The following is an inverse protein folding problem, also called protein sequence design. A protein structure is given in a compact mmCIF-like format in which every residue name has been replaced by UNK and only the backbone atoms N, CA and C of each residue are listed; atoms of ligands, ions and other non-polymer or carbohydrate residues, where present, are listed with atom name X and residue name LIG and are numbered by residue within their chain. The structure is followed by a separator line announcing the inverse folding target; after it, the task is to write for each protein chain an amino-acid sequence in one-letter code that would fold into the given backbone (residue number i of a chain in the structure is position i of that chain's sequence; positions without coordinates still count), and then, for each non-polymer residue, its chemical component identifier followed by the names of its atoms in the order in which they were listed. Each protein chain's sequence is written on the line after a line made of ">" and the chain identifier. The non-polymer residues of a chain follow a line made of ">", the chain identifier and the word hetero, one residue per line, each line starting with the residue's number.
data_IF_098663657543
#
_entry.id   IF_098663657543
#
_cell.length_a   1.000
_cell.length_b   1.000
_cell.length_c   1.000
_cell.angle_alpha   90.00
_cell.angle_beta   90.00
_cell.angle_gamma   90.00
#
_symmetry.space_group_name_H-M   'P 1'
#
loop_
_entity.id
_entity.type
_entity.pdbx_description
1 polymer ?
#
# COMPACT_ATOMS: atom_id res chain seq x y z
N UNK A 1 5.38 17.75 -5.30
CA UNK A 1 6.13 19.25 -5.60
C UNK A 1 7.25 18.80 -4.57
N UNK A 2 7.44 17.89 -4.18
CA UNK A 2 9.40 17.86 -3.22
C UNK A 2 9.63 16.74 -3.79
N UNK A 3 9.52 16.11 -4.64
CA UNK A 3 10.76 15.31 -5.51
C UNK A 3 11.60 15.66 -5.90
N UNK A 4 11.05 16.81 -7.60
CA UNK A 4 12.01 17.47 -8.15
C UNK A 4 12.86 18.90 -7.39
N UNK A 5 12.11 18.44 -5.91
CA UNK A 5 13.42 20.18 -5.25
C UNK A 5 14.10 18.66 -4.45
N UNK A 6 14.51 18.03 -4.40
CA UNK A 6 15.61 16.95 -3.74
C UNK A 6 16.31 16.58 -4.74
N UNK A 7 15.87 16.17 -6.07
CA UNK A 7 16.93 16.16 -6.70
C UNK A 7 17.32 16.54 -7.79
N UNK A 8 17.28 17.91 -7.52
CA UNK A 8 18.07 19.11 -8.02
C UNK A 8 19.10 19.63 -6.66
N UNK A 9 18.60 18.91 -5.73
CA UNK A 9 20.11 19.59 -4.43
C UNK A 9 20.81 18.32 -4.81
N UNK A 10 20.53 16.97 -4.57
CA UNK A 10 21.58 15.68 -4.74
C UNK A 10 22.34 16.49 -5.73
N UNK A 11 22.28 16.54 -7.18
CA UNK A 11 22.80 16.97 -8.20
C UNK A 11 23.54 17.77 -7.65
N UNK A 12 23.31 19.24 -6.92
CA UNK A 12 24.11 20.17 -6.82
C UNK A 12 25.32 19.91 -5.66
N UNK A 13 25.08 19.28 -5.19
CA UNK A 13 25.96 18.65 -4.04
C UNK A 13 26.83 17.82 -4.64
N UNK A 14 26.28 16.85 -5.33
CA UNK A 14 27.17 16.01 -5.87
C UNK A 14 28.18 16.81 -6.98
N UNK A 15 28.25 17.53 -8.07
CA UNK A 15 28.63 18.72 -8.60
C UNK A 15 29.58 19.59 -7.74
N UNK A 16 29.09 19.85 -6.49
CA UNK A 16 30.53 20.83 -6.08
C UNK A 16 31.61 19.81 -5.02
N UNK A 17 30.95 18.69 -4.80
CA UNK A 17 31.44 17.71 -4.34
C UNK A 17 32.98 17.28 -5.71
N UNK A 18 31.86 16.88 -6.73
CA UNK A 18 33.17 16.66 -8.30
C UNK A 18 34.24 17.71 -8.23
N UNK A 19 33.63 18.86 -8.21
CA UNK A 19 34.78 20.27 -8.65
C UNK A 19 35.14 20.49 -7.39
N UNK A 20 35.46 20.07 -6.59
CA UNK A 20 35.98 20.39 -5.19
C UNK A 20 37.52 19.04 -5.30
N UNK A 21 37.04 18.00 -6.11
CA UNK A 21 38.48 16.77 -5.78
C UNK A 21 38.65 17.25 -7.42
N UNK A 22 38.10 17.50 -8.15
CA UNK A 22 38.94 18.33 -9.41
C UNK A 22 40.06 19.10 -8.95
N UNK A 23 39.88 19.77 -7.99
CA UNK A 23 40.57 21.69 -7.64
C UNK A 23 41.71 20.82 -7.21
N UNK A 24 41.52 20.21 -6.30
CA UNK A 24 42.19 19.72 -5.14
C UNK A 24 43.27 18.61 -5.95
N UNK A 25 42.62 17.52 -6.51
CA UNK A 25 43.73 16.96 -7.33
C UNK A 25 44.45 17.65 -8.57
N UNK A 26 44.09 18.31 -9.08
CA UNK A 26 44.84 19.79 -10.03
C UNK A 26 45.89 20.76 -9.17
N UNK A 27 45.74 20.96 -8.05
CA UNK A 27 46.88 21.23 -7.01
C UNK A 27 47.83 20.23 -7.03
N UNK A 28 47.34 19.02 -6.35
CA UNK A 28 48.11 18.38 -6.21
C UNK A 28 48.98 17.22 -7.14
N UNK A 29 48.51 18.08 -8.42
CA UNK A 29 49.22 17.35 -9.08
C UNK A 29 50.55 18.20 -9.39
N UNK A 30 49.65 19.68 -9.78
CA UNK A 30 50.93 20.49 -10.29
C UNK A 30 52.06 20.97 -9.09
N UNK A 31 51.65 20.58 -7.71
CA UNK A 31 52.62 20.24 -6.43
C UNK A 31 53.54 19.43 -7.00
N UNK A 32 53.13 17.92 -7.21
CA UNK A 32 53.96 17.21 -7.62
C UNK A 32 55.03 17.11 -8.53
N UNK A 33 54.33 17.90 -9.70
CA UNK A 33 55.37 18.07 -11.13
C UNK A 33 56.49 19.08 -10.49
N UNK A 34 56.24 19.83 -9.64
CA UNK A 34 57.03 21.26 -9.01
C UNK A 34 57.99 20.51 -7.99
N UNK A 35 57.85 19.64 -7.17
CA UNK A 35 58.79 19.47 -6.30
C UNK A 35 59.11 17.92 -6.78
N UNK A 36 59.01 17.23 -7.97
CA UNK A 36 59.88 16.06 -8.44
C UNK A 36 59.91 14.91 -7.07
N UNK A 37 59.08 14.96 -6.17
CA UNK A 37 58.37 13.91 -5.09
C UNK A 37 57.86 13.05 -5.29
N UNK A 38 58.28 12.03 -5.37
CA UNK A 38 57.37 10.29 -5.30
C UNK A 38 56.39 10.37 -4.22
N UNK A 39 56.54 11.05 -2.88
CA UNK A 39 55.53 10.99 -2.27
C UNK A 39 54.28 12.28 -2.84
N UNK A 40 54.69 13.20 -3.16
CA UNK A 40 53.26 13.99 -3.38
C UNK A 40 52.65 13.72 -4.44
N UNK A 41 53.48 13.18 -5.87
CA UNK A 41 52.88 12.49 -7.06
C UNK A 41 52.29 10.76 -6.41
N UNK A 42 52.33 10.42 -5.27
CA UNK A 42 51.70 9.17 -4.91
C UNK A 42 50.10 9.80 -4.30
N UNK A 43 49.87 10.73 -3.68
CA UNK A 43 49.17 11.49 -3.42
C UNK A 43 48.18 12.46 -4.19
N UNK A 44 48.74 12.66 -5.71
CA UNK A 44 48.00 13.32 -6.70
C UNK A 44 47.27 12.20 -7.29
N UNK A 45 48.03 11.15 -7.53
CA UNK A 45 47.39 9.32 -8.19
C UNK A 45 46.28 9.61 -7.39
N UNK A 46 46.29 9.36 -5.87
CA UNK A 46 45.27 8.98 -4.83
C UNK A 46 43.88 10.09 -4.97
N UNK A 47 44.04 11.48 -5.17
CA UNK A 47 43.15 12.32 -5.41
C UNK A 47 42.85 12.37 -6.94
N UNK A 48 43.34 11.79 -8.03
CA UNK A 48 42.78 11.35 -9.23
C UNK A 48 41.68 10.05 -8.81
N UNK A 49 42.08 9.49 -8.09
CA UNK A 49 41.38 8.07 -8.34
C UNK A 49 39.94 8.73 -7.17
N UNK A 50 40.15 9.58 -6.25
CA UNK A 50 38.90 10.27 -5.94
C UNK A 50 38.17 10.81 -6.75
N UNK A 51 38.64 12.02 -7.27
CA UNK A 51 37.89 12.63 -8.53
C UNK A 51 37.11 11.65 -9.70
N UNK A 52 37.36 10.42 -9.74
CA UNK A 52 36.46 9.43 -10.25
C UNK A 52 35.53 9.26 -9.93
N UNK A 53 35.86 8.57 -8.34
CA UNK A 53 35.15 8.42 -7.67
C UNK A 53 33.38 9.35 -7.79
N UNK A 54 34.20 10.12 -7.28
CA UNK A 54 32.83 11.31 -7.42
C UNK A 54 32.08 11.44 -8.92
N UNK A 55 32.99 11.39 -9.76
CA UNK A 55 32.40 11.61 -11.61
C UNK A 55 31.05 10.33 -11.18
N UNK A 56 31.33 9.10 -10.37
CA UNK A 56 30.46 7.94 -10.69
C UNK A 56 29.18 8.49 -9.90
N UNK A 57 29.41 9.08 -8.69
CA UNK A 57 28.27 9.63 -7.81
C UNK A 57 27.21 10.17 -8.79
N UNK A 58 28.15 11.17 -9.21
CA UNK A 58 27.28 12.52 -10.06
C UNK A 58 26.66 11.74 -10.96
N UNK A 59 26.72 10.84 -12.07
CA UNK A 59 26.12 9.65 -12.51
C UNK A 59 25.31 8.81 -12.57
N UNK A 60 25.38 8.15 -10.91
CA UNK A 60 24.29 7.48 -10.84
C UNK A 60 23.02 8.54 -10.31
N UNK A 61 23.87 9.34 -9.60
CA UNK A 61 22.34 10.03 -9.33
C UNK A 61 22.02 10.52 -9.87
N UNK A 62 22.12 11.04 -11.46
CA UNK A 62 21.50 11.78 -12.77
C UNK A 62 20.55 10.81 -13.17
N UNK A 63 20.81 9.46 -13.42
CA UNK A 63 20.80 7.80 -13.61
C UNK A 63 19.42 7.50 -12.79
N UNK A 64 19.69 7.67 -11.48
CA UNK A 64 18.56 7.15 -10.49
C UNK A 64 17.48 7.90 -10.40
N UNK A 65 17.31 9.45 -11.34
CA UNK A 65 16.29 10.37 -10.94
C UNK A 65 15.49 10.03 -12.47
N UNK A 66 16.03 9.62 -13.46
CA UNK A 66 15.05 8.69 -14.24
C UNK A 66 13.52 8.32 -14.16
N UNK A 67 12.53 8.28 -14.63
CA UNK A 67 10.86 7.89 -14.16
C UNK A 67 11.64 6.20 -14.62
N UNK A 68 10.62 5.42 -13.61
CA UNK A 68 10.27 4.10 -14.60
C UNK A 68 9.96 4.20 -15.97
N UNK A 69 10.91 3.31 -16.84
CA UNK A 69 10.46 2.38 -18.13
C UNK A 69 9.75 1.45 -18.56
N UNK A 70 10.04 0.98 -19.98
CA UNK A 70 9.73 -0.35 -20.03
C UNK A 70 10.09 -1.30 -19.58
N UNK A 71 11.95 -0.99 -19.64
CA UNK A 71 13.00 -2.54 -18.94
C UNK A 71 13.11 -2.20 -17.65
N UNK A 72 12.75 -0.90 -16.88
CA UNK A 72 13.12 -0.86 -15.55
C UNK A 72 11.96 0.06 -14.85
N UNK A 73 10.85 -0.81 -14.38
CA UNK A 73 9.17 -0.55 -14.45
C UNK A 73 8.94 -0.23 -12.80
N UNK A 74 10.10 0.08 -12.00
CA UNK A 74 10.24 0.17 -11.16
C UNK A 74 11.01 1.56 -10.65
N UNK A 75 11.46 1.89 -11.40
CA UNK A 75 12.68 3.85 -11.98
C UNK A 75 14.10 3.02 -11.62
N UNK A 76 14.52 3.77 -12.05
CA UNK A 76 16.00 3.84 -11.64
C UNK A 76 16.77 3.69 -10.61
N UNK A 77 15.98 3.93 -9.12
CA UNK A 77 16.69 4.65 -8.00
C UNK A 77 18.06 3.43 -7.55
N UNK A 78 17.82 2.10 -8.08
CA UNK A 78 18.97 1.29 -7.57
C UNK A 78 19.81 1.91 -8.07
N UNK A 79 20.47 2.67 -9.00
CA UNK A 79 21.94 3.06 -9.29
C UNK A 79 22.63 3.81 -8.39
N UNK A 80 22.04 4.43 -7.71
CA UNK A 80 22.89 5.08 -6.33
C UNK A 80 23.38 3.87 -5.77
N UNK A 81 22.38 2.60 -5.37
CA UNK A 81 23.32 1.44 -4.46
C UNK A 81 24.19 0.89 -5.29
N UNK A 82 24.07 0.69 -6.49
CA UNK A 82 25.67 0.40 -7.20
C UNK A 82 26.88 1.04 -7.54
N UNK A 83 26.52 2.23 -7.18
CA UNK A 83 27.43 3.42 -7.26
C UNK A 83 28.10 3.26 -5.69
N UNK A 84 27.22 3.66 -4.54
CA UNK A 84 27.52 3.10 -3.39
C UNK A 84 28.13 1.89 -3.34
N UNK A 85 28.30 0.70 -3.62
CA UNK A 85 28.91 -0.35 -3.39
C UNK A 85 30.40 -0.19 -4.22
N UNK A 86 30.52 0.53 -5.95
CA UNK A 86 31.90 0.15 -5.90
C UNK A 86 32.70 1.60 -4.86
N UNK A 87 32.38 2.42 -4.69
CA UNK A 87 33.06 2.89 -3.39
C UNK A 87 33.17 2.35 -2.50
N UNK A 88 32.13 1.07 -1.61
CA UNK A 88 32.81 0.46 -0.31
C UNK A 88 33.57 -0.16 -0.61
N UNK A 89 33.93 -0.67 -1.95
CA UNK A 89 35.14 -1.74 -2.45
C UNK A 89 36.15 -0.63 -2.64
N UNK A 90 36.42 0.57 -3.00
CA UNK A 90 37.45 1.15 -3.21
C UNK A 90 38.11 1.39 -1.74
N UNK A 91 36.99 1.64 -0.70
CA UNK A 91 37.54 2.38 0.65
C UNK A 91 38.08 0.72 1.62
N UNK A 92 37.46 0.15 0.94
CA UNK A 92 37.86 -1.84 1.61
C UNK A 92 39.39 -1.60 0.99
N UNK A 93 39.61 -1.53 -0.14
CA UNK A 93 40.77 -1.43 -0.65
C UNK A 93 41.94 -0.29 0.15
N UNK A 94 41.52 0.67 0.26
CA UNK A 94 42.24 1.49 0.74
C UNK A 94 42.69 1.11 2.07
N UNK A 95 41.60 0.42 3.01
CA UNK A 95 41.59 0.29 4.20
C UNK A 95 42.94 -0.67 4.07
N UNK A 96 42.92 -1.84 3.42
CA UNK A 96 44.13 -3.06 3.02
C UNK A 96 44.98 -2.38 2.90
N UNK A 97 45.41 -1.70 1.74
CA UNK A 97 46.57 -0.98 1.24
C UNK A 97 47.29 0.11 2.66
N UNK A 98 46.40 0.78 3.07
CA UNK A 98 46.71 1.37 4.34
C UNK A 98 47.66 0.72 5.30
N UNK A 99 46.76 -0.72 5.61
CA UNK A 99 47.13 -1.71 6.91
C UNK A 99 48.41 -2.65 6.28
N UNK A 100 48.46 -2.89 4.80
CA UNK A 100 49.53 -3.70 4.01
C UNK A 100 50.98 -2.59 4.24
N UNK A 101 50.64 -1.16 4.25
CA UNK A 101 51.94 -0.24 4.04
C UNK A 101 52.39 -0.13 5.25
N UNK A 102 51.86 0.11 6.68
CA UNK A 102 51.37 0.26 7.89
C UNK A 102 52.54 -1.10 8.45
N UNK A 103 52.49 -2.05 8.00
CA UNK A 103 52.91 -3.59 8.61
C UNK A 103 53.97 -3.54 7.85
N UNK A 104 54.41 -3.23 6.66
CA UNK A 104 55.72 -3.17 5.69
C UNK A 104 56.70 -2.53 6.73
N UNK A 105 55.85 -1.05 7.12
CA UNK A 105 57.08 0.25 7.59
C UNK A 105 57.26 -0.23 9.19
N UNK A 106 56.45 -1.31 9.98
CA UNK A 106 57.10 -2.13 10.94
C UNK A 106 58.10 -2.48 10.94
N UNK A 107 58.17 -3.58 9.95
CA UNK A 107 58.47 -4.61 9.98
C UNK A 107 60.26 -4.72 9.18
N UNK A 108 60.35 -3.38 8.37
CA UNK A 108 61.50 -2.85 7.29
C UNK A 108 62.40 -1.61 7.93
N UNK A 109 63.34 -1.61 8.30
CA UNK A 109 64.22 -0.53 8.14
C UNK A 109 63.85 0.39 7.25
N UNK A 110 63.41 1.63 7.37
CA UNK A 110 63.24 2.83 6.41
C UNK A 110 63.75 4.05 6.86
N UNK A 111 64.60 4.78 5.72
CA UNK A 111 64.65 5.96 5.79
C UNK A 111 63.66 7.09 6.71
N UNK A 112 64.52 8.35 7.43
CA UNK A 112 63.35 9.25 7.91
C UNK A 112 62.84 9.54 6.89
N UNK A 113 61.65 10.01 7.03
CA UNK A 113 60.81 10.88 5.98
C UNK A 113 61.43 12.43 6.19
N UNK A 114 61.66 13.23 5.45
CA UNK A 114 62.07 14.35 5.11
C UNK A 114 60.40 14.92 4.60
N UNK A 115 59.96 15.41 5.89
CA UNK A 115 58.84 15.93 5.98
C UNK A 115 58.88 17.65 5.38
N UNK A 116 58.47 18.15 4.49
CA UNK A 116 58.81 19.43 4.37
C UNK A 116 58.02 20.27 4.64
N UNK A 117 57.90 21.40 5.58
CA UNK A 117 56.63 21.85 5.81
C UNK A 117 55.60 22.51 5.05
N UNK A 118 55.51 22.51 3.54
CA UNK A 118 54.29 23.10 2.85
C UNK A 118 53.35 21.91 2.59
N UNK A 119 54.00 20.53 2.64
CA UNK A 119 53.15 19.31 2.81
C UNK A 119 52.00 19.31 3.93
N UNK A 120 52.53 19.53 4.74
CA UNK A 120 51.85 19.65 6.25
C UNK A 120 50.83 20.38 6.30
N UNK A 121 51.01 21.65 5.39
CA UNK A 121 50.39 22.75 5.22
C UNK A 121 48.63 21.66 4.22
N UNK A 122 49.44 21.27 3.29
CA UNK A 122 48.51 20.78 2.38
C UNK A 122 47.80 19.71 2.91
N UNK A 123 48.15 18.86 3.89
CA UNK A 123 47.10 18.15 4.33
C UNK A 123 46.40 18.44 5.55
N UNK A 124 46.67 19.64 5.93
CA UNK A 124 46.02 20.33 7.34
C UNK A 124 44.54 21.18 6.35
N UNK A 125 44.76 21.52 4.64
CA UNK A 125 44.29 22.17 3.96
C UNK A 125 42.85 21.04 3.91
N UNK A 126 43.43 19.66 3.35
CA UNK A 126 42.84 18.67 2.62
C UNK A 126 41.32 18.38 3.57
N UNK A 127 42.02 18.28 5.19
CA UNK A 127 41.21 17.57 6.48
C UNK A 127 40.48 18.69 6.17
N UNK A 128 40.50 20.14 6.26
CA UNK A 128 39.59 21.62 6.31
C UNK A 128 38.39 21.07 4.99
N UNK A 129 38.77 20.76 3.89
CA UNK A 129 38.54 20.50 2.95
C UNK A 129 37.39 19.44 2.87
N UNK A 130 37.94 18.53 3.10
CA UNK A 130 37.42 16.95 3.30
C UNK A 130 36.12 16.87 4.91
N UNK A 131 36.51 17.73 5.41
CA UNK A 131 35.54 17.80 6.86
C UNK A 131 34.16 18.62 6.16
N UNK A 132 34.35 19.93 5.93
CA UNK A 132 33.55 20.28 4.95
C UNK A 132 32.32 19.69 3.83
N UNK A 133 33.30 19.05 3.03
CA UNK A 133 32.88 18.32 2.14
C UNK A 133 31.68 17.17 2.94
N UNK A 134 32.15 16.30 3.63
CA UNK A 134 31.55 15.36 4.01
C UNK A 134 30.32 15.62 4.66
N UNK A 135 30.12 16.98 5.96
CA UNK A 135 29.00 17.42 6.17
C UNK A 135 28.19 17.25 5.32
N UNK A 136 28.83 18.20 4.41
CA UNK A 136 27.39 18.91 2.97
C UNK A 136 26.66 17.37 2.73
N UNK A 137 27.37 16.77 1.93
CA UNK A 137 27.19 15.19 1.61
C UNK A 137 26.20 14.37 2.64
N UNK A 138 26.90 14.29 3.59
CA UNK A 138 26.04 13.20 4.54
C UNK A 138 24.59 14.21 5.13
N UNK A 139 24.41 15.80 5.33
CA UNK A 139 23.08 16.19 5.54
C UNK A 139 22.07 16.10 4.07
N UNK A 140 22.81 15.84 3.06
CA UNK A 140 21.92 16.21 1.87
C UNK A 140 21.69 14.58 1.73
N UNK A 141 22.55 13.67 2.39
CA UNK A 141 22.19 12.27 2.24
C UNK A 141 21.11 11.85 3.09
N UNK A 142 21.58 12.28 4.15
CA UNK A 142 19.76 11.66 4.98
C UNK A 142 18.72 12.72 4.79
N UNK A 143 18.77 13.84 4.53
CA UNK A 143 17.55 14.61 3.97
C UNK A 143 16.64 13.78 2.51
N UNK A 144 17.79 13.39 1.73
CA UNK A 144 17.18 12.51 0.23
C UNK A 144 17.45 10.99 0.34
N UNK A 145 17.16 10.42 1.49
CA UNK A 145 17.83 8.92 1.39
C UNK A 145 18.99 8.47 0.11
N UNK A 146 19.66 9.17 -0.47
CA UNK A 146 20.77 8.76 -0.87
C UNK A 146 21.77 7.58 -0.58
N UNK A 147 22.08 6.88 -0.88
CA UNK A 147 23.25 5.46 -0.98
C UNK A 147 24.35 6.12 -1.42
N UNK A 148 24.45 6.63 -2.59
CA UNK A 148 25.72 7.22 -3.40
C UNK A 148 26.07 8.40 -2.67
N UNK A 149 25.25 9.47 -1.88
CA UNK A 149 25.52 11.07 -1.65
C UNK A 149 25.93 10.53 -0.05
N UNK A 150 25.64 9.00 0.52
CA UNK A 150 26.22 8.82 2.15
C UNK A 150 27.40 8.07 2.02
N UNK A 151 27.62 7.34 0.87
CA UNK A 151 29.20 6.55 0.23
C UNK A 151 29.95 7.42 0.36
N UNK A 152 29.46 8.60 -0.84
CA UNK A 152 31.23 9.83 -1.05
C UNK A 152 31.23 10.21 0.31
N UNK A 153 29.91 10.88 1.33
CA UNK A 153 29.95 11.80 2.34
C UNK A 153 31.55 10.90 2.86
N UNK A 154 31.31 9.23 3.28
CA UNK A 154 31.97 8.27 4.02
C UNK A 154 33.52 8.05 3.31
N UNK A 155 33.48 7.96 2.09
CA UNK A 155 34.84 8.13 1.71
C UNK A 155 35.49 9.09 1.85
N UNK A 156 35.11 10.31 1.56
CA UNK A 156 35.88 11.67 2.29
C UNK A 156 36.31 11.78 4.03
N UNK A 157 35.36 11.69 4.86
CA UNK A 157 35.25 11.25 6.02
C UNK A 157 36.79 10.32 6.56
N UNK A 158 36.46 9.25 5.85
CA UNK A 158 37.87 8.67 5.55
C UNK A 158 39.44 8.91 5.62
N UNK A 159 39.21 9.78 4.22
CA UNK A 159 40.65 10.59 3.88
C UNK A 159 40.71 11.76 5.07
N UNK A 160 39.70 12.06 5.76
CA UNK A 160 40.07 13.00 6.87
C UNK A 160 40.51 12.12 7.84
N UNK A 161 40.34 11.32 8.63
CA UNK A 161 40.76 10.63 9.50
C UNK A 161 42.14 9.86 9.61
N UNK A 162 42.28 9.38 7.66
CA UNK A 162 43.29 8.96 7.91
C UNK A 162 44.82 9.76 7.51
N UNK A 163 44.76 11.15 7.00
CA UNK A 163 44.99 12.29 6.80
C UNK A 163 45.80 12.90 8.70
N UNK A 164 44.77 12.85 9.36
CA UNK A 164 44.39 13.06 10.75
C UNK A 164 45.66 12.17 11.97
N UNK A 165 45.23 10.97 11.28
CA UNK A 165 46.30 10.01 11.81
C UNK A 165 47.88 10.44 11.63
N UNK A 166 48.05 10.55 10.21
CA UNK A 166 49.10 11.00 9.70
C UNK A 166 49.91 11.81 10.91
N UNK A 167 49.24 12.99 10.77
CA UNK A 167 49.66 13.92 11.42
C UNK A 167 49.77 13.22 13.02
N UNK A 168 48.89 12.94 14.03
CA UNK A 168 49.27 12.59 14.86
C UNK A 168 50.28 11.77 15.06
N UNK A 169 50.69 10.63 14.12
CA UNK A 169 51.80 9.63 13.61
C UNK A 169 53.03 10.49 13.55
N UNK A 170 52.94 11.75 12.78
CA UNK A 170 54.04 12.59 12.94
C UNK A 170 54.53 13.00 13.97
N UNK A 171 53.41 13.38 14.60
CA UNK A 171 53.83 14.34 16.15
C UNK A 171 54.59 13.59 16.65
N UNK A 172 54.19 11.91 16.76
CA UNK A 172 54.62 10.83 17.62
C UNK A 172 56.05 10.80 17.05
N UNK A 173 56.45 10.52 15.93
CA UNK A 173 57.54 10.65 15.94
C UNK A 173 58.43 11.25 16.00
N UNK A 174 58.39 12.56 15.78
CA UNK A 174 58.93 14.12 16.43
C UNK A 174 59.43 14.12 17.83
N UNK A 175 59.11 13.40 18.76
CA UNK A 175 58.81 13.13 20.26
C UNK A 175 59.81 12.13 20.23
N UNK A 176 60.25 11.61 19.41
CA UNK A 176 61.08 10.24 19.43
C UNK A 176 60.53 8.52 19.04
N UNK A 177 59.12 8.80 19.13
CA UNK A 177 58.54 7.48 18.89
C UNK A 177 58.13 7.43 17.62
N UNK A 178 59.29 6.56 16.41
CA UNK A 178 59.15 6.24 15.23
C UNK A 178 58.43 5.30 15.03
N UNK A 179 57.82 4.11 15.74
CA UNK A 179 56.67 3.33 15.46
C UNK A 179 55.83 4.02 15.39
N UNK A 180 54.82 5.34 16.38
CA UNK A 180 53.74 6.00 16.38
C UNK A 180 53.07 6.05 15.06
N UNK A 181 53.79 6.39 13.94
CA UNK A 181 52.90 6.55 12.65
C UNK A 181 52.39 5.43 12.01
N UNK A 182 52.96 4.20 11.80
CA UNK A 182 52.52 3.21 11.59
C UNK A 182 51.84 2.30 11.98
N UNK A 183 51.86 2.46 13.80
CA UNK A 183 50.39 2.32 14.89
C UNK A 183 49.30 3.14 14.47
N UNK A 184 49.45 4.36 14.13
CA UNK A 184 48.29 5.39 14.19
C UNK A 184 47.38 5.15 12.49
N UNK A 185 48.66 4.54 11.77
CA UNK A 185 47.93 4.08 10.51
C UNK A 185 47.02 2.52 10.13
N UNK A 186 47.71 1.74 11.48
CA UNK A 186 46.57 0.52 11.24
C UNK A 186 46.17 0.42 12.07
N UNK A 187 45.50 1.27 12.86
CA UNK A 187 44.32 1.76 14.09
C UNK A 187 42.87 2.57 12.94
N UNK A 188 43.87 3.37 12.06
CA UNK A 188 42.98 3.78 10.81
C UNK A 188 42.46 2.63 10.10
N UNK A 189 43.00 2.17 9.61
CA UNK A 189 42.54 1.16 8.53
C UNK A 189 41.80 0.24 8.92
N UNK A 190 42.15 -0.39 10.39
CA UNK A 190 40.93 -1.06 10.55
C UNK A 190 39.88 -0.49 10.90
N UNK A 191 39.68 1.18 11.54
CA UNK A 191 38.50 2.04 11.66
C UNK A 191 37.58 2.13 10.54
N UNK A 192 38.30 2.46 8.89
CA UNK A 192 37.83 2.78 7.45
C UNK A 192 37.54 1.00 7.45
N UNK A 193 38.06 0.19 7.77
CA UNK A 193 37.41 -1.45 7.25
C UNK A 193 36.25 -1.88 8.13
N UNK A 194 36.52 -1.14 8.67
CA UNK A 194 35.21 -1.56 9.82
C UNK A 194 33.80 -0.74 9.43
N UNK A 195 33.87 0.61 9.15
CA UNK A 195 32.65 1.34 8.09
C UNK A 195 32.58 1.20 7.04
N UNK A 196 33.71 0.36 6.09
CA UNK A 196 33.41 -0.19 4.77
C UNK A 196 32.70 -1.40 4.96
N UNK A 197 32.82 -2.18 5.90
CA UNK A 197 32.10 -3.12 5.95
C UNK A 197 30.37 -3.02 6.05
N UNK A 198 30.14 -2.07 7.17
CA UNK A 198 28.89 -1.94 7.85
C UNK A 198 28.34 -1.03 6.74
N UNK A 199 28.88 -0.21 5.92
CA UNK A 199 28.24 0.17 4.14
C UNK A 199 28.25 -0.85 3.60
N UNK A 200 28.91 -1.96 2.94
CA UNK A 200 28.57 -3.03 2.34
C UNK A 200 27.27 -3.47 3.01
N UNK A 201 27.07 -3.69 3.96
CA UNK A 201 26.36 -4.72 4.02
C UNK A 201 24.82 -3.75 4.11
N UNK A 202 24.92 -2.93 4.31
CA UNK A 202 23.25 -1.91 4.37
C UNK A 202 23.35 -1.93 3.08
N UNK A 203 24.24 -1.70 2.26
CA UNK A 203 23.67 -1.15 0.26
C UNK A 203 23.76 -2.40 0.00
N UNK A 204 24.10 -3.72 0.32
CA UNK A 204 23.71 -4.85 -0.28
C UNK A 204 22.52 -5.55 0.37
N UNK A 205 22.16 -5.11 1.25
CA UNK A 205 20.53 -5.28 1.72
C UNK A 205 19.63 -4.40 1.01
N UNK A 206 19.91 -3.26 0.97
CA UNK A 206 18.99 -2.61 0.00
C UNK A 206 18.74 -3.31 -1.68
N UNK A 207 20.04 -3.85 -2.00
CA UNK A 207 20.07 -4.33 -3.51
C UNK A 207 19.42 -5.70 -3.60
N UNK A 208 19.49 -6.38 -2.21
CA UNK A 208 18.37 -7.51 -1.68
C UNK A 208 17.07 -7.30 -1.40
N UNK A 209 16.81 -6.24 -1.70
CA UNK A 209 15.40 -5.92 -1.20
C UNK A 209 14.53 -6.08 0.18
N UNK A 210 15.82 -5.80 0.99
CA UNK A 210 15.81 -5.96 2.55
C UNK A 210 15.11 -4.78 3.06
N UNK A 211 14.22 -5.01 3.52
CA UNK A 211 12.81 -4.56 4.25
C UNK A 211 13.88 -3.78 5.43
N UNK A 212 13.65 -1.98 5.47
CA UNK A 212 13.48 -1.40 6.53
C UNK A 212 13.47 -1.94 7.99
N UNK A 213 14.26 -1.72 9.44
CA UNK A 213 14.16 -2.29 10.04
C UNK A 213 12.53 -1.63 10.93
N UNK A 214 12.02 -2.15 11.54
CA UNK A 214 10.33 -1.49 12.28
C UNK A 214 9.65 -1.59 11.02
N UNK A 215 9.84 -1.00 9.46
CA UNK A 215 8.96 -1.02 8.86
C UNK A 215 7.95 -2.25 8.72
N UNK A 216 7.69 -3.02 8.32
CA UNK A 216 7.13 -4.22 8.46
C UNK A 216 6.19 -4.56 9.65
N UNK A 217 6.64 -4.46 10.71
CA UNK A 217 5.63 -4.28 12.21
C UNK A 217 5.12 -3.45 12.12
N UNK A 218 5.11 -2.17 11.70
CA UNK A 218 4.06 -0.83 11.70
C UNK A 218 3.72 -0.93 10.80
N UNK A 219 3.66 -1.59 9.70
CA UNK A 219 2.57 -2.12 8.70
C UNK A 219 1.34 -2.91 9.26
N UNK A 220 1.95 -3.92 9.66
CA UNK A 220 1.26 -5.03 10.36
C UNK A 220 0.14 -4.59 11.52
N UNK A 221 0.94 -3.73 12.17
CA UNK A 221 -0.11 -2.92 13.30
C UNK A 221 -1.17 -2.06 12.88
N UNK A 222 -0.56 -1.38 11.60
CA UNK A 222 -2.06 -0.53 11.25
C UNK A 222 -3.11 -1.42 10.38
N UNK A 223 -2.75 -2.79 9.79
CA UNK A 223 -3.36 -3.56 8.93
C UNK A 223 -4.29 -3.91 10.19
N UNK A 224 -3.86 -4.82 11.72
CA UNK A 224 -4.80 -5.34 12.17
C UNK A 224 -5.26 -4.75 12.83
N UNK A 225 -5.51 -2.98 12.98
CA UNK A 225 -6.39 -2.56 13.68
C UNK A 225 -7.66 -1.77 12.76
N UNK A 226 -7.22 -2.39 11.02
CA UNK A 226 -8.12 -1.82 10.22
C UNK A 226 -9.35 -2.76 10.29
N UNK A 227 -10.58 -1.83 10.23
CA UNK A 227 -11.93 -2.75 10.71
C UNK A 227 -12.38 -3.17 9.23
N UNK A 228 -12.49 -4.72 9.20
CA UNK A 228 -12.58 -5.36 7.76
C UNK A 228 -11.33 -6.19 6.97
N UNK A 229 -10.31 -5.93 8.15
CA UNK A 229 -9.42 -6.72 8.03
C UNK A 229 -9.48 -8.36 8.43
N UNK A 230 -9.22 -9.62 8.39
CA UNK A 230 -9.62 -10.45 9.25
C UNK A 230 -7.90 -11.00 9.74
N UNK A 231 -7.07 -10.76 8.81
CA UNK A 231 -5.60 -10.65 9.02
C UNK A 231 -4.74 -10.80 7.46
N UNK A 232 -3.31 -9.88 7.89
CA UNK A 232 -2.18 -10.55 7.09
C UNK A 232 -1.60 -11.63 6.58
N UNK A 233 -1.57 -11.68 5.16
CA UNK A 233 -1.47 -13.17 4.72
C UNK A 233 0.31 -13.20 4.17
N UNK A 234 0.22 -11.91 3.50
CA UNK A 234 1.53 -11.49 3.58
C UNK A 234 1.71 -10.08 3.17
N UNK A 235 3.11 -9.76 3.86
CA UNK A 235 3.52 -8.29 3.83
C UNK A 235 5.10 -8.63 2.75
N UNK A 236 5.04 -7.62 1.51
CA UNK A 236 6.63 -7.15 1.15
C UNK A 236 7.08 -6.07 1.16
N UNK A 237 7.86 -5.79 1.30
CA UNK A 237 8.42 -3.96 1.43
C UNK A 237 10.01 -4.08 1.17
N UNK A 238 10.33 -3.28 0.18
CA UNK A 238 11.20 -3.11 -0.41
C UNK A 238 11.47 -1.69 -0.67
N UNK A 239 12.66 -0.99 -0.87
CA UNK A 239 13.35 0.48 -0.58
C UNK A 239 13.71 1.02 -2.12
N UNK A 240 13.32 1.69 -3.07
CA UNK A 240 14.16 2.03 -4.00
C UNK A 240 14.39 3.66 -3.96
N UNK A 241 15.15 3.88 -3.64
CA UNK A 241 16.08 5.32 -3.26
C UNK A 241 14.60 6.10 -1.82
N UNK A 242 14.61 6.94 -2.32
CA UNK A 242 13.15 7.50 -1.39
C UNK A 242 11.64 7.14 -1.43
N UNK A 243 11.53 5.84 -2.47
CA UNK A 243 10.49 5.48 -1.93
C UNK A 243 10.49 4.06 -1.50
N UNK A 244 9.03 3.61 -0.97
CA UNK A 244 9.02 2.52 -0.31
C UNK A 244 7.92 1.53 -1.28
N UNK A 245 8.23 0.39 -1.67
CA UNK A 245 7.31 -0.22 -2.38
C UNK A 245 6.86 -1.20 -0.99
N UNK A 246 5.25 -0.91 -1.02
CA UNK A 246 4.52 -1.97 -0.38
C UNK A 246 4.02 -2.97 -0.68
N UNK A 247 3.51 -4.77 -0.84
CA UNK A 247 2.80 -5.50 -1.75
C UNK A 247 1.96 -6.43 -0.29
N UNK A 248 0.93 -5.83 0.19
CA UNK A 248 0.18 -6.37 1.17
C UNK A 248 -0.74 -6.78 0.71
N UNK A 249 -0.76 -7.83 1.11
CA UNK A 249 -1.95 -9.42 1.02
C UNK A 249 -2.39 -9.71 2.12
N UNK A 250 -4.21 -9.44 1.91
CA UNK A 250 -4.71 -9.26 3.13
C UNK A 250 -6.26 -10.33 2.94
N UNK A 251 -6.43 -10.82 3.98
CA UNK A 251 -7.90 -11.76 4.04
C UNK A 251 -9.01 -10.82 4.61
N UNK A 252 -10.23 -10.81 4.08
CA UNK A 252 -11.06 -9.90 4.21
C UNK A 252 -12.17 -11.09 3.60
N UNK A 253 -13.56 -10.67 4.54
CA UNK A 253 -14.74 -11.57 4.61
C UNK A 253 -15.21 -11.78 3.25
N UNK A 254 -15.54 -12.60 2.70
CA UNK A 254 -16.44 -13.01 1.36
C UNK A 254 -17.55 -12.32 1.05
N UNK A 255 -18.09 -11.63 2.04
CA UNK A 255 -19.74 -11.20 2.19
C UNK A 255 -19.51 -9.58 1.90
N UNK A 256 -18.20 -9.51 2.21
CA UNK A 256 -18.21 -7.67 1.54
C UNK A 256 -17.94 -7.21 0.24
N UNK A 257 -18.93 -6.49 -0.05
CA UNK A 257 -19.37 -5.80 -1.45
C UNK A 257 -18.07 -4.49 -2.00
N UNK A 258 -17.78 -5.07 -3.29
CA UNK A 258 -16.82 -3.87 -4.18
C UNK A 258 -16.74 -2.79 -3.91
N UNK A 259 -17.69 -2.27 -3.46
CA UNK A 259 -17.72 -0.77 -2.58
C UNK A 259 -16.49 -0.74 -0.94
N UNK A 260 -17.08 -1.83 -0.32
CA UNK A 260 -16.78 -1.72 0.84
C UNK A 260 -14.92 -2.12 0.83
N UNK A 261 -15.26 -2.82 0.08
CA UNK A 261 -13.54 -3.38 -0.59
C UNK A 261 -12.76 -1.95 -0.92
N UNK A 262 -13.27 -1.53 -2.02
CA UNK A 262 -11.94 -0.18 -2.42
C UNK A 262 -12.24 0.89 -0.96
N UNK A 263 -13.24 0.97 -0.48
CA UNK A 263 -13.27 1.81 0.35
C UNK A 263 -12.03 1.51 1.70
N UNK A 264 -12.28 -0.01 1.78
CA UNK A 264 -11.33 -0.42 2.66
C UNK A 264 -9.66 -0.34 2.64
N UNK A 265 -9.47 -0.64 1.13
CA UNK A 265 -8.05 -0.43 0.49
C UNK A 265 -7.76 1.57 0.57
N UNK A 266 -8.60 1.98 0.30
CA UNK A 266 -8.59 3.66 0.66
C UNK A 266 -8.36 4.40 1.97
N UNK A 267 -8.40 3.61 3.00
CA UNK A 267 -8.53 3.90 3.85
C UNK A 267 -7.19 3.18 4.74
N UNK A 268 -6.48 2.57 4.37
CA UNK A 268 -5.91 1.62 4.56
C UNK A 268 -4.15 2.04 4.32
N UNK A 269 -4.70 2.37 2.55
CA UNK A 269 -3.80 2.81 1.97
C UNK A 269 -3.11 4.66 2.23
N UNK A 270 -4.44 5.15 3.04
CA UNK A 270 -4.04 6.43 3.60
C UNK A 270 -3.66 6.68 5.22
N UNK A 271 -4.22 5.35 6.19
CA UNK A 271 -3.55 5.27 7.38
C UNK A 271 -2.14 4.98 7.02
N UNK A 272 -1.21 4.18 6.02
CA UNK A 272 -0.18 3.63 6.05
C UNK A 272 0.62 4.85 5.85
N UNK A 273 0.30 5.63 4.98
CA UNK A 273 0.92 6.81 4.05
C UNK A 273 0.84 8.34 5.10
N UNK A 274 0.21 7.69 6.08
CA UNK A 274 0.26 8.88 7.29
C UNK A 274 1.34 9.06 7.78
N UNK A 275 1.67 7.57 8.12
CA UNK A 275 2.97 7.29 8.65
C UNK A 275 4.28 6.79 7.85
N UNK A 276 4.22 6.81 6.49
CA UNK A 276 5.30 6.29 5.65
C UNK A 276 4.72 7.25 4.35
N UNK A 277 5.47 8.45 4.35
CA UNK A 277 4.36 9.30 3.15
C UNK A 277 4.85 8.98 1.68
N UNK A 278 6.32 8.47 1.67
CA UNK A 278 6.45 8.05 0.31
C UNK A 278 6.68 6.36 -0.02
N UNK A 279 5.83 5.80 0.47
CA UNK A 279 4.99 4.62 0.23
C UNK A 279 4.02 4.64 -0.83
N UNK A 280 4.59 3.83 -1.82
CA UNK A 280 4.02 3.14 -3.02
C UNK A 280 3.21 1.84 -2.53
N UNK A 281 1.68 1.86 -2.61
CA UNK A 281 1.01 0.65 -1.76
C UNK A 281 0.37 -0.34 -2.74
N UNK A 282 0.48 -1.10 -2.66
CA UNK A 282 -0.40 -2.48 -3.36
C UNK A 282 -0.89 -3.12 -2.96
N UNK A 283 -2.53 -3.27 -2.33
CA UNK A 283 -2.78 -3.91 -1.81
C UNK A 283 -3.89 -5.55 -2.53
N UNK A 284 -3.54 -6.39 -2.50
CA UNK A 284 -4.53 -7.93 -2.89
C UNK A 284 -4.88 -7.54 -1.63
N UNK A 285 -6.60 -8.47 -1.89
CA UNK A 285 -7.62 -8.82 -1.05
C UNK A 285 -7.93 -10.08 -1.44
N UNK A 286 -8.11 -11.17 -0.43
CA UNK A 286 -8.32 -12.67 -0.49
C UNK A 286 -9.36 -12.40 0.45
N UNK A 287 -10.75 -12.91 -0.12
CA UNK A 287 -11.87 -13.56 0.06
C UNK A 287 -12.03 -14.50 0.71
N UNK A 288 -12.49 -14.76 2.40
CA UNK A 288 -12.48 -15.72 3.20
C UNK A 288 -13.86 -15.83 3.86
N UNK A 289 -14.05 -17.22 3.76
CA UNK A 289 -15.55 -17.42 4.84
C UNK A 289 -15.39 -17.34 6.14
N UNK A 290 -16.32 -16.66 6.98
CA UNK A 290 -16.23 -16.82 8.36
C UNK A 290 -16.70 -17.96 8.78
N UNK A 291 -16.56 -18.77 9.87
CA UNK A 291 -17.46 -19.47 10.51
C UNK A 291 -18.60 -18.81 11.42
N UNK A 292 -19.44 -17.84 11.05
CA UNK A 292 -20.94 -17.06 11.27
C UNK A 292 -21.36 -16.72 10.64
N UNK A 293 -21.08 -17.26 9.17
CA UNK A 293 -21.91 -17.23 8.24
C UNK A 293 -22.90 -18.16 8.00
N UNK A 294 -24.20 -17.14 7.80
CA UNK A 294 -25.35 -17.76 8.04
C UNK A 294 -25.66 -18.80 6.66
N UNK A 295 -26.80 -19.70 6.44
CA UNK A 295 -27.14 -20.64 5.60
C UNK A 295 -27.49 -19.37 4.38
N UNK A 296 -28.14 -18.45 4.51
CA UNK A 296 -29.01 -17.86 3.70
C UNK A 296 -27.57 -17.21 2.99
N UNK A 297 -26.74 -16.30 3.50
CA UNK A 297 -25.39 -16.09 3.17
C UNK A 297 -24.96 -16.89 2.09
N UNK A 298 -24.64 -18.38 2.66
CA UNK A 298 -23.94 -19.74 1.78
C UNK A 298 -24.65 -19.46 0.52
N UNK A 299 -25.80 -19.73 0.63
CA UNK A 299 -26.73 -19.81 -0.82
C UNK A 299 -26.71 -18.41 -1.30
N UNK A 300 -26.40 -17.36 -0.90
CA UNK A 300 -26.51 -16.38 -1.87
C UNK A 300 -25.15 -15.86 -2.50
N UNK A 301 -24.37 -17.20 -1.89
CA UNK A 301 -23.04 -16.46 -2.54
C UNK A 301 -22.86 -17.56 -3.91
N UNK A 302 -23.01 -18.93 -3.37
CA UNK A 302 -23.88 -20.14 -4.40
C UNK A 302 -24.25 -19.68 -5.55
N UNK A 303 -25.18 -18.63 -5.08
CA UNK A 303 -26.16 -18.42 -6.56
C UNK A 303 -25.38 -17.10 -7.67
N UNK A 304 -24.67 -16.66 -6.41
CA UNK A 304 -23.70 -15.42 -7.69
C UNK A 304 -22.73 -16.44 -8.14
N UNK A 305 -22.28 -17.03 -7.78
CA UNK A 305 -20.90 -17.97 -8.60
C UNK A 305 -21.53 -18.75 -9.83
N UNK A 306 -22.79 -19.44 -9.33
CA UNK A 306 -23.32 -20.02 -10.63
C UNK A 306 -24.42 -18.93 -11.53
N UNK A 307 -24.42 -17.35 -11.18
CA UNK A 307 -24.83 -16.42 -11.93
C UNK A 307 -26.13 -16.58 -11.53
N UNK A 308 -27.02 -17.54 -11.42
CA UNK A 308 -28.42 -17.45 -10.63
C UNK A 308 -28.89 -16.70 -10.37
N UNK A 309 -30.18 -15.87 -10.73
CA UNK A 309 -31.01 -15.18 -9.96
C UNK A 309 -31.86 -15.74 -8.80
N UNK A 310 -31.73 -15.31 -7.71
CA UNK A 310 -32.98 -16.67 -6.77
C UNK A 310 -33.25 -15.36 -5.70
N UNK A 311 -34.36 -15.51 -5.58
CA UNK A 311 -35.35 -14.60 -4.26
C UNK A 311 -36.39 -15.95 -3.65
N UNK A 312 -37.03 -15.34 -2.46
CA UNK A 312 -37.31 -16.08 -1.67
C UNK A 312 -37.24 -17.20 -0.74
N UNK A 313 -35.81 -16.77 -0.53
CA UNK A 313 -34.96 -17.81 0.27
C UNK A 313 -35.43 -18.00 1.08
N UNK A 314 -36.20 -19.52 1.78
CA UNK A 314 -36.18 -20.02 2.99
C UNK A 314 -35.88 -21.30 3.66
N UNK A 315 -35.31 -20.94 4.65
CA UNK A 315 -34.58 -22.00 5.53
C UNK A 315 -35.31 -22.52 7.05
N UNK A 316 -35.34 -23.41 6.89
CA UNK A 316 -36.16 -24.49 7.83
C UNK A 316 -35.77 -26.00 8.01
N UNK A 317 -36.09 -25.85 9.52
CA UNK A 317 -35.64 -26.92 10.58
C UNK A 317 -36.95 -28.21 10.42
N UNK A 318 -36.08 -29.05 9.75
CA UNK A 318 -37.85 -29.82 9.68
C UNK A 318 -37.45 -31.27 10.16
N UNK A 319 -37.76 -31.69 11.06
CA UNK A 319 -36.96 -33.10 11.78
C UNK A 319 -35.62 -33.50 12.30
N UNK A 320 -34.97 -32.07 12.56
CA UNK A 320 -33.79 -31.96 12.87
C UNK A 320 -32.63 -32.12 11.61
N UNK A 321 -33.12 -31.61 10.52
CA UNK A 321 -32.53 -31.70 8.88
C UNK A 321 -33.28 -30.59 8.25
N UNK A 322 -31.68 -29.84 7.79
CA UNK A 322 -31.96 -28.55 7.31
C UNK A 322 -32.86 -28.89 5.96
N UNK A 323 -34.29 -28.06 5.93
CA UNK A 323 -34.82 -27.74 4.58
C UNK A 323 -34.55 -25.90 3.80
N UNK A 324 -34.55 -26.27 2.74
CA UNK A 324 -34.28 -25.55 2.18
C UNK A 324 -35.08 -25.00 0.76
N UNK A 325 -35.57 -23.88 0.08
CA UNK A 325 -36.69 -23.26 -0.58
C UNK A 325 -35.99 -22.08 -0.91
N UNK A 326 -36.25 -21.76 -2.49
CA UNK A 326 -36.12 -20.64 -3.51
C UNK A 326 -36.46 -21.04 -4.72
N UNK A 327 -36.81 -19.42 -5.10
CA UNK A 327 -37.52 -19.08 -6.21
C UNK A 327 -36.05 -18.60 -7.19
N UNK A 328 -36.12 -19.67 -8.59
CA UNK A 328 -34.68 -19.53 -9.31
C UNK A 328 -35.91 -18.87 -10.64
N UNK A 329 -35.01 -17.52 -10.65
CA UNK A 329 -35.62 -16.44 -12.06
C UNK A 329 -34.80 -16.85 -13.28
N UNK A 330 -35.21 -17.24 -14.10
CA UNK A 330 -34.74 -17.77 -15.75
C UNK A 330 -35.57 -16.86 -16.97
N UNK A 331 -34.95 -16.84 -17.59
CA UNK A 331 -35.09 -16.53 -19.11
C UNK A 331 -36.78 -17.34 -19.61
N UNK A 332 -37.99 -16.35 -19.53
CA UNK A 332 -38.79 -17.00 -19.82
C UNK A 332 -39.27 -17.61 -21.55
N UNK A 333 -38.15 -17.31 -21.95
CA UNK A 333 -37.76 -18.35 -23.34
C UNK A 333 -37.21 -19.52 -23.26
N UNK A 334 -37.05 -19.90 -22.21
CA UNK A 334 -35.59 -21.21 -21.96
C UNK A 334 -36.86 -21.76 -22.02
N UNK A 335 -36.32 -23.16 -22.73
CA UNK A 335 -36.62 -24.43 -22.64
C UNK A 335 -37.05 -25.23 -21.08
N UNK A 336 -38.23 -25.74 -20.72
CA UNK A 336 -38.13 -26.80 -19.47
C UNK A 336 -36.73 -27.11 -18.89
N UNK A 337 -36.58 -28.13 -20.26
CA UNK A 337 -35.34 -29.09 -19.51
C UNK A 337 -33.94 -27.98 -19.27
N UNK A 338 -33.90 -27.49 -20.11
CA UNK A 338 -32.55 -26.57 -19.90
C UNK A 338 -32.84 -25.63 -18.48
N UNK A 339 -33.85 -25.12 -18.39
CA UNK A 339 -34.43 -24.34 -17.04
C UNK A 339 -34.28 -25.41 -15.83
N UNK A 340 -34.52 -26.71 -15.65
CA UNK A 340 -34.86 -27.30 -15.16
C UNK A 340 -32.81 -28.35 -14.65
N UNK A 341 -32.34 -28.59 -15.76
CA UNK A 341 -31.01 -28.86 -15.44
C UNK A 341 -30.19 -27.67 -15.10
N UNK A 342 -30.19 -25.95 -14.83
CA UNK A 342 -30.18 -25.04 -13.85
C UNK A 342 -30.32 -25.11 -12.89
N UNK A 343 -31.39 -25.60 -12.54
CA UNK A 343 -31.92 -25.19 -11.06
C UNK A 343 -31.62 -27.06 -10.60
N UNK A 344 -31.42 -28.34 -10.87
CA UNK A 344 -30.51 -29.17 -10.08
C UNK A 344 -29.29 -28.74 -9.86
N UNK A 345 -28.63 -28.45 -11.08
CA UNK A 345 -27.35 -27.84 -10.63
C UNK A 345 -26.84 -26.70 -9.48
N UNK A 346 -27.58 -26.04 -9.56
CA UNK A 346 -27.97 -25.33 -8.67
C UNK A 346 -27.94 -25.74 -7.27
N UNK A 347 -29.01 -26.81 -6.86
CA UNK A 347 -29.32 -27.47 -5.61
C UNK A 347 -28.44 -28.12 -5.20
N UNK A 348 -28.06 -29.10 -6.38
CA UNK A 348 -26.66 -30.12 -5.79
C UNK A 348 -25.66 -28.95 -5.07
N UNK A 349 -24.77 -27.88 -6.06
CA UNK A 349 -24.30 -27.03 -5.20
C UNK A 349 -24.46 -26.79 -3.93
N UNK A 350 -25.57 -26.09 -3.57
CA UNK A 350 -26.19 -25.42 -2.33
C UNK A 350 -26.52 -26.95 -1.21
N UNK A 351 -26.97 -28.16 -2.08
CA UNK A 351 -26.42 -29.47 -0.81
C UNK A 351 -25.24 -29.37 -0.17
N UNK A 352 -24.27 -29.23 -1.14
CA UNK A 352 -22.82 -29.83 -1.20
C UNK A 352 -21.58 -28.64 0.23
N UNK A 353 -22.39 -26.85 -0.16
CA UNK A 353 -21.91 -25.85 0.48
C UNK A 353 -22.37 -25.71 1.33
N UNK A 354 -23.66 -26.33 1.93
CA UNK A 354 -24.42 -26.89 3.09
C UNK A 354 -24.18 -27.43 4.11
N UNK A 355 -23.33 -28.74 3.71
CA UNK A 355 -23.20 -29.94 4.10
C UNK A 355 -22.59 -31.39 3.89
N UNK A 356 -23.78 -31.52 2.46
CA UNK A 356 -24.59 -33.00 1.99
C UNK A 356 -25.80 -32.85 2.59
N UNK A 357 -26.31 -33.09 4.28
CA UNK A 357 -27.77 -33.83 4.69
C UNK A 357 -28.73 -32.44 4.64
N UNK A 358 -28.96 -31.59 3.67
CA UNK A 358 -29.78 -30.93 2.92
C UNK A 358 -30.63 -30.94 2.33
N UNK A 359 -31.90 -30.87 2.30
CA UNK A 359 -33.42 -31.00 1.36
C UNK A 359 -33.41 -29.37 0.71
N UNK A 360 -32.86 -29.68 -0.31
CA UNK A 360 -32.66 -28.19 -1.12
C UNK A 360 -34.06 -28.67 -2.25
N UNK A 361 -34.98 -27.58 -2.38
CA UNK A 361 -36.08 -27.34 -3.39
C UNK A 361 -35.83 -26.33 -4.07
N UNK A 362 -36.34 -25.86 -5.67
CA UNK A 362 -36.42 -24.68 -6.47
C UNK A 362 -37.88 -24.45 -6.96
N UNK A 363 -38.12 -23.46 -6.86
CA UNK A 363 -39.40 -23.14 -7.96
C UNK A 363 -38.42 -22.22 -9.36
N UNK A 364 -38.99 -22.85 -10.80
CA UNK A 364 -38.80 -22.35 -11.50
C UNK A 364 -39.55 -21.27 -11.81
N UNK A 365 -39.38 -19.83 -11.90
CA UNK A 365 -39.88 -18.64 -12.39
C UNK A 365 -39.93 -17.91 -13.66
N UNK A 366 -39.94 -17.58 -14.57
CA UNK A 366 -39.68 -16.69 -15.23
C UNK A 366 -38.89 -15.41 -15.14
N UNK A 367 -38.40 -14.61 -15.16
CA UNK A 367 -38.17 -13.55 -14.95
C UNK A 367 -38.73 -12.40 -15.04
N UNK A 368 -38.93 -11.02 -14.18
CA UNK A 368 -39.94 -10.53 -14.37
C UNK A 368 -39.30 -9.45 -15.43
N UNK A 369 -40.28 -8.87 -15.76
CA UNK A 369 -39.66 -7.77 -16.93
C UNK A 369 -39.32 -6.56 -16.55
N UNK A 370 -38.20 -6.53 -17.05
CA UNK A 370 -36.88 -5.68 -16.85
C UNK A 370 -37.80 -3.88 -16.44
N UNK A 371 -38.63 -3.46 -17.28
CA UNK A 371 -39.35 -2.40 -17.26
C UNK A 371 -40.93 -2.67 -17.65
N UNK A 372 -41.53 -2.42 -16.50
CA UNK A 372 -43.47 -2.47 -16.68
C UNK A 372 -43.70 -1.16 -17.27
N UNK A 373 -44.47 -1.48 -18.82
CA UNK A 373 -44.96 -0.04 -19.45
C UNK A 373 -46.30 0.65 -19.06
N UNK A 374 -46.41 1.28 -17.91
CA UNK A 374 -47.56 1.29 -17.32
C UNK A 374 -48.46 3.15 -17.53
N UNK A 375 -49.90 3.19 -17.95
CA UNK A 375 -50.32 4.18 -17.46
C UNK A 375 -51.29 4.54 -16.45
N UNK A 376 -51.19 5.81 -16.18
CA UNK A 376 -51.91 6.42 -14.63
C UNK A 376 -53.53 5.82 -14.84
N UNK A 377 -54.12 5.19 -13.71
CA UNK A 377 -55.27 5.19 -13.72
C UNK A 377 -56.25 6.30 -13.98
N UNK A 378 -57.15 6.80 -14.61
CA UNK A 378 -58.07 7.87 -14.42
C UNK A 378 -58.14 8.30 -13.06
N UNK A 379 -58.69 9.37 -13.06
CA UNK A 379 -58.94 9.98 -11.33
C UNK A 379 -60.02 9.78 -10.85
N UNK A 380 -61.57 9.11 -11.64
CA UNK A 380 -62.23 8.88 -11.33
C UNK A 380 -62.45 6.99 -10.76
N UNK A 381 -61.36 6.25 -11.47
CA UNK A 381 -61.13 4.95 -11.03
C UNK A 381 -60.04 5.05 -9.75
N UNK A 382 -59.22 5.74 -10.06
CA UNK A 382 -57.96 6.18 -8.37
C UNK A 382 -59.05 6.84 -7.32
N UNK A 383 -60.10 7.57 -7.60
CA UNK A 383 -61.00 7.25 -6.27
C UNK A 383 -61.73 6.66 -5.66
N UNK A 384 -62.16 6.03 -6.59
CA UNK A 384 -63.17 4.50 -6.46
C UNK A 384 -62.86 3.25 -5.50
N UNK A 385 -60.87 2.88 -6.26
CA UNK A 385 -60.11 2.24 -5.40
C UNK A 385 -59.76 2.89 -3.99
N UNK A 386 -59.19 4.17 -4.02
CA UNK A 386 -59.04 4.87 -2.40
C UNK A 386 -60.39 4.42 -1.62
N UNK A 387 -61.58 4.86 -2.14
CA UNK A 387 -62.37 4.81 -1.55
C UNK A 387 -62.82 3.21 -0.83
N UNK A 388 -62.78 2.28 -1.55
CA UNK A 388 -62.44 1.14 -1.43
C UNK A 388 -61.41 0.45 -0.40
N UNK A 389 -60.46 1.10 -0.68
CA UNK A 389 -59.16 1.05 0.45
C UNK A 389 -59.27 1.68 1.59
N UNK A 390 -60.14 3.14 1.78
CA UNK A 390 -60.49 3.52 3.26
C UNK A 390 -61.62 2.41 4.09
N UNK A 391 -62.55 1.95 2.58
CA UNK A 391 -63.48 1.14 3.81
C UNK A 391 -62.66 -0.13 4.22
N UNK A 392 -61.70 -1.04 3.95
CA UNK A 392 -61.29 -2.01 4.16
C UNK A 392 -60.20 -1.94 5.50
N UNK A 393 -59.71 -0.52 5.07
CA UNK A 393 -58.84 -0.18 6.45
C UNK A 393 -59.96 0.36 7.68
N UNK A 394 -60.96 0.30 7.51
CA UNK A 394 -61.84 0.43 8.95
C UNK A 394 -62.25 -0.23 9.17
N UNK A 395 -61.57 -1.75 9.28
CA UNK A 395 -61.74 -3.20 9.74
C UNK A 395 -60.68 -3.03 10.77
N UNK A 396 -59.10 -2.47 10.35
CA UNK A 396 -58.23 -2.49 10.95
C UNK A 396 -58.15 -1.19 12.22
N UNK A 397 -58.30 -2.08 13.60
CA UNK A 397 -58.14 -0.99 14.45
C UNK A 397 -56.53 0.00 14.63
N UNK A 398 -55.49 -0.86 14.30
CA UNK A 398 -54.52 -0.51 14.25
C UNK A 398 -53.62 0.89 13.40
N UNK A 399 -55.24 0.96 12.27
CA UNK A 399 -54.41 1.54 10.97
C UNK A 399 -55.06 3.07 11.42
N UNK A 400 -54.47 4.17 11.10
CA UNK A 400 -54.82 5.39 11.81
C UNK A 400 -55.20 6.48 10.50
N UNK A 401 -54.53 6.07 9.70
CA UNK A 401 -54.83 7.09 8.67
C UNK A 401 -54.63 6.30 7.70
N UNK A 402 -55.15 6.25 5.86
CA UNK A 402 -54.40 5.74 4.96
C UNK A 402 -54.91 7.14 3.48
N UNK A 403 -54.00 7.10 3.19
CA UNK A 403 -53.57 8.26 1.79
C UNK A 403 -52.51 8.10 0.42
N UNK A 404 -52.45 9.14 -0.37
CA UNK A 404 -51.65 8.89 -1.19
C UNK A 404 -51.94 7.92 -2.27
N UNK A 405 -53.29 7.35 -2.77
CA UNK A 405 -53.40 6.23 -3.32
C UNK A 405 -52.78 6.62 -4.84
N UNK A 406 -52.26 5.81 -5.44
CA UNK A 406 -51.90 5.45 -6.52
C UNK A 406 -51.97 4.46 -7.68
N UNK A 407 -52.66 4.60 -8.53
CA UNK A 407 -52.90 3.55 -9.24
C UNK A 407 -52.22 3.54 -10.82
N UNK A 408 -52.37 2.14 -11.23
CA UNK A 408 -51.68 2.38 -12.85
C UNK A 408 -51.91 1.18 -13.29
N UNK A 409 -52.21 1.22 -14.62
CA UNK A 409 -52.46 -0.24 -15.19
C UNK A 409 -50.66 -0.14 -15.63
N UNK A 410 -50.72 -1.79 -15.65
CA UNK A 410 -49.42 -2.39 -16.44
C UNK A 410 -49.60 -3.67 -16.47
N UNK A 411 -49.34 -4.21 -17.48
CA UNK A 411 -48.90 -5.32 -17.77
C UNK A 411 -50.55 -6.44 -18.06
N UNK A 412 -51.60 -5.74 -18.66
CA UNK A 412 -53.01 -6.31 -17.87
C UNK A 412 -53.43 -6.33 -17.56
N UNK A 413 -53.02 -5.44 -15.94
CA UNK A 413 -53.42 -5.70 -14.41
C UNK A 413 -53.26 -3.92 -14.19
N UNK A 414 -53.68 -4.08 -12.58
CA UNK A 414 -53.62 -3.09 -12.00
C UNK A 414 -52.65 -2.95 -10.64
N UNK A 415 -51.96 -2.14 -10.82
CA UNK A 415 -50.86 -1.90 -9.95
C UNK A 415 -51.24 -0.92 -8.52
N UNK A 416 -51.46 -0.96 -7.94
CA UNK A 416 -51.98 -0.12 -6.68
C UNK A 416 -50.69 0.23 -5.23
N UNK A 417 -50.55 1.75 -5.04
CA UNK A 417 -49.69 2.02 -4.17
C UNK A 417 -50.50 2.67 -3.19
N UNK A 418 -50.41 2.59 -1.80
CA UNK A 418 -51.11 3.51 -1.03
C UNK A 418 -50.05 3.54 0.46
N UNK A 419 -50.19 4.89 1.11
CA UNK A 419 -49.90 4.78 2.19
C UNK A 419 -50.70 5.41 3.34
N UNK A 420 -50.13 4.62 4.77
CA UNK A 420 -50.88 4.26 5.47
C UNK A 420 -50.34 4.31 7.16
N UNK A 421 -50.60 5.07 7.83
CA UNK A 421 -50.56 5.38 9.35
C UNK A 421 -50.38 4.51 10.15
N UNK A 422 -49.57 4.37 11.01
CA UNK A 422 -49.49 3.30 12.28
C UNK A 422 -49.39 4.08 13.39
N UNK A 423 -49.82 3.53 14.51
CA UNK A 423 -49.20 3.82 16.23
C UNK A 423 -47.56 3.58 16.17
N UNK A 424 -46.78 4.82 16.75
CA UNK A 424 -45.23 4.84 16.72
C UNK A 424 -44.87 3.62 18.17
N UNK A 425 -45.54 3.24 18.65
CA UNK A 425 -45.57 1.81 19.44
C UNK A 425 -45.81 0.50 18.79
N UNK A 426 -46.07 0.66 17.72
CA UNK A 426 -46.95 -0.77 17.04
C UNK A 426 -45.73 -1.41 16.49
N UNK A 427 -45.42 -2.71 16.53
CA UNK A 427 -44.18 -3.69 16.28
C UNK A 427 -44.04 -3.59 14.74
N UNK A 428 -43.54 -3.87 13.75
CA UNK A 428 -43.22 -4.44 12.31
C UNK A 428 -44.27 -5.18 12.13
N UNK A 429 -43.97 -6.60 12.98
CA UNK A 429 -44.67 -7.82 12.96
C UNK A 429 -46.27 -7.27 12.54
N UNK A 430 -47.00 -6.21 13.81
CA UNK A 430 -48.02 -6.13 13.94
C UNK A 430 -48.84 -5.45 12.73
N UNK A 431 -47.70 -3.98 12.39
CA UNK A 431 -47.66 -3.57 11.25
C UNK A 431 -48.34 -3.90 9.69
N UNK A 432 -47.15 -5.91 9.93
CA UNK A 432 -46.90 -6.03 8.46
C UNK A 432 -48.27 -7.07 8.41
N UNK A 433 -49.36 -7.78 9.45
CA UNK A 433 -49.84 -8.67 9.25
C UNK A 433 -51.08 -7.65 9.17
N UNK A 434 -51.48 -6.40 9.78
CA UNK A 434 -52.16 -5.43 9.41
C UNK A 434 -52.40 -4.91 7.89
N UNK A 435 -51.05 -5.00 7.15
CA UNK A 435 -51.52 -4.73 5.61
C UNK A 435 -51.68 -5.91 5.02
N UNK A 436 -50.91 -7.12 5.14
CA UNK A 436 -51.68 -8.55 4.76
C UNK A 436 -53.28 -8.54 4.87
N UNK A 437 -53.76 -8.04 5.45
CA UNK A 437 -54.69 -8.11 5.68
C UNK A 437 -55.56 -7.21 4.51
N UNK A 438 -55.74 -6.63 4.50
CA UNK A 438 -56.09 -5.20 3.63
C UNK A 438 -55.69 -5.78 2.19
N UNK A 439 -54.75 -5.82 1.88
CA UNK A 439 -54.07 -6.59 0.47
C UNK A 439 -54.70 -7.67 0.24
N UNK A 440 -55.01 -8.81 1.26
CA UNK A 440 -55.37 -10.10 0.55
C UNK A 440 -56.84 -9.54 0.27
N UNK A 441 -57.67 -8.84 1.10
CA UNK A 441 -59.09 -8.27 0.75
C UNK A 441 -59.60 -7.88 -0.30
N UNK A 442 -58.28 -6.70 -0.71
CA UNK A 442 -58.54 -5.88 -1.89
C UNK A 442 -58.36 -6.85 -3.04
N UNK A 443 -57.63 -7.55 -3.20
CA UNK A 443 -57.06 -8.69 -4.05
C UNK A 443 -58.38 -9.74 -4.38
N UNK A 444 -58.76 -10.34 -3.30
CA UNK A 444 -59.72 -11.11 -3.46
C UNK A 444 -61.28 -10.50 -4.07
N UNK A 445 -61.61 -9.09 -4.08
CA UNK A 445 -62.63 -8.40 -4.43
C UNK A 445 -62.59 -8.02 -5.74
N UNK A 446 -61.05 -7.71 -6.13
CA UNK A 446 -60.95 -6.48 -7.40
C UNK A 446 -60.45 -7.68 -8.26
N UNK A 447 -60.84 -7.98 -9.67
CA UNK A 447 -59.94 -8.90 -10.56
C UNK A 447 -59.25 -7.53 -10.97
N UNK A 448 -58.18 -8.50 -11.65
CA UNK A 448 -57.19 -7.95 -12.40
C UNK A 448 -55.99 -7.09 -11.63
N UNK A 449 -56.04 -7.44 -10.10
CA UNK A 449 -55.49 -6.50 -9.52
C UNK A 449 -53.58 -7.82 -9.36
N UNK A 450 -52.71 -6.82 -9.90
CA UNK A 450 -51.45 -7.53 -10.00
C UNK A 450 -50.42 -7.54 -8.92
N UNK A 451 -50.16 -6.23 -8.22
CA UNK A 451 -49.58 -5.90 -6.95
C UNK A 451 -50.31 -4.78 -6.38
N UNK A 452 -50.90 -4.86 -4.87
CA UNK A 452 -50.68 -4.14 -4.04
C UNK A 452 -49.64 -3.60 -2.84
N UNK A 453 -49.01 -2.44 -2.89
CA UNK A 453 -48.05 -2.19 -1.91
C UNK A 453 -48.33 -1.04 -1.15
N UNK A 454 -48.20 -0.91 0.35
CA UNK A 454 -48.60 -0.38 1.27
C UNK A 454 -46.87 0.40 1.13
N UNK A 455 -47.27 1.64 1.58
CA UNK A 455 -46.02 1.80 2.53
C UNK A 455 -46.73 2.31 4.49
N UNK A 456 -46.07 1.84 4.74
CA UNK A 456 -46.50 1.94 6.34
C UNK A 456 -45.69 2.99 6.89
N UNK A 457 -45.74 4.57 7.43
CA UNK A 457 -45.83 5.26 8.15
C UNK A 457 -45.91 5.76 9.54
N UNK A 458 -45.08 5.86 10.60
CA UNK A 458 -45.74 6.20 11.93
C UNK A 458 -46.38 7.74 11.81
N UNK A 459 -47.65 7.70 12.63
CA UNK A 459 -48.40 8.71 12.78
C UNK A 459 -47.07 9.67 13.49
N UNK A 460 -47.38 11.02 12.53
CA UNK A 460 -46.61 12.65 12.48
C UNK A 460 -47.03 12.98 14.42
N UNK A 461 -46.36 13.37 15.21
CA UNK A 461 -46.47 13.67 15.62
C UNK A 461 -46.90 15.33 16.04
N UNK A 462 -48.21 15.69 16.11
CA UNK A 462 -48.56 16.96 15.68
C UNK A 462 -47.79 17.84 16.79
N UNK A 463 -47.72 18.64 15.40
CA UNK A 463 -46.82 19.82 16.16
C UNK A 463 -47.65 20.60 16.90
N UNK A 464 -48.18 21.29 18.17
CA UNK A 464 -48.67 22.11 19.05
C UNK A 464 -47.82 23.11 18.22
N UNK A 465 -48.86 23.93 17.65
CA UNK A 465 -48.53 25.59 17.23
C UNK A 465 -48.40 25.80 18.22
N UNK A 466 -47.23 26.72 19.39
CA UNK A 466 -47.39 27.09 20.35
C UNK A 466 -47.84 28.93 19.37
#
# INVERSE_FOLDING_TARGET
>A
MDNHSNHSEKQRVAIISMLSSAALASVKLIAAVFSGSLGVLSEAIHGLIDFGATIITVFAIRWSSQPADDDHQFGHAKTESVAALLETVLLFGTAVYIAYEAILRLTTPHEPLAIAWWAFAIMVVSIVVDFNRSRALRKTAEATSSEALKADATHFESDMWSSLAVLIGLGGVWIGFQWADSVAALLVSFYIGKIAWDLTSTTLNTLLDAAPAGVSAQINDIADKQNGILSVNSLRVRPAGSTLFVNLDVNVPRLLNLVSIADLKTSLVASIQKKLPHADISITTNPVALDDETAFDKIGLIATHYSASIHHITVQQVQGRMAVSFDLEVDGATQLAAAHDQATKLEDAIRDGLGGDVEVESHIEPQPARLLLGEPATPAETKKIEKFLQQLAKSEKSLSDLHNVRVRHADGGLYVHYHCCFKRTETIDAVHAAVDRIEIAFSAKLKNVKRVIAHAEPLRKTQHKL
#
